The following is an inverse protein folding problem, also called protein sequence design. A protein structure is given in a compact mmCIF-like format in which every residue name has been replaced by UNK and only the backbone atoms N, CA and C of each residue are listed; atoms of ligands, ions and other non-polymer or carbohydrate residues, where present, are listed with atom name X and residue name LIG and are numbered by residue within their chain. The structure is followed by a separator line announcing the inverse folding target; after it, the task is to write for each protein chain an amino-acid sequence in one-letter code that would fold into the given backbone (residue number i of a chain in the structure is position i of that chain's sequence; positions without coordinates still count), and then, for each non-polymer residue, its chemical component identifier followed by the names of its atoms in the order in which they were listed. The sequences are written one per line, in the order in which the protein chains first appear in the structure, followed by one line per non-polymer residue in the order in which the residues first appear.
data_IF_016111928637
#
_entry.id   IF_016111928637
#
_cell.length_a   1.000
_cell.length_b   1.000
_cell.length_c   1.000
_cell.angle_alpha   90.00
_cell.angle_beta   90.00
_cell.angle_gamma   90.00
#
_symmetry.space_group_name_H-M   'P 1'
#
loop_
_entity.id
_entity.type
_entity.pdbx_description
1 polymer ?
#
# COMPACT_ATOMS: atom_id res chain seq x y z
N UNK A 1 1.13 9.53 -6.53
CA UNK A 1 -0.37 9.98 -6.70
C UNK A 1 -0.22 9.73 -5.35
N UNK A 2 -0.89 11.47 -4.43
CA UNK A 2 -2.14 11.39 -3.04
C UNK A 2 -2.96 10.06 -3.20
N UNK A 3 -2.66 9.29 -2.34
CA UNK A 3 -3.47 8.21 -2.44
C UNK A 3 -4.92 8.50 -1.09
N UNK A 4 -4.45 9.11 0.01
CA UNK A 4 -4.72 9.72 1.33
C UNK A 4 -4.90 11.34 1.48
N UNK A 5 -6.09 11.63 1.72
CA UNK A 5 -5.10 13.26 1.63
C UNK A 5 -5.15 13.78 2.98
N UNK A 6 -6.34 13.03 4.39
CA UNK A 6 -6.08 13.20 5.34
C UNK A 6 -5.16 12.92 6.48
N UNK A 7 -4.22 11.93 5.61
CA UNK A 7 -2.83 11.36 6.29
C UNK A 7 -1.52 12.06 5.19
N UNK A 8 -2.37 12.35 4.22
CA UNK A 8 -0.70 12.79 3.21
C UNK A 8 0.05 10.75 2.99
N UNK A 9 -0.71 10.08 2.70
CA UNK A 9 -0.20 9.03 2.05
C UNK A 9 -0.04 9.27 0.47
N UNK A 10 1.01 8.97 -0.18
CA UNK A 10 1.07 8.91 -1.54
C UNK A 10 1.38 7.77 -1.99
N UNK A 11 1.44 7.04 -3.02
CA UNK A 11 1.00 6.06 -3.82
C UNK A 11 2.88 5.17 -2.94
N UNK A 12 3.65 6.41 -3.90
CA UNK A 12 4.83 6.11 -2.96
C UNK A 12 5.01 5.43 -1.71
N UNK A 13 4.49 6.07 -0.72
CA UNK A 13 4.61 5.25 0.52
C UNK A 13 4.23 3.51 0.93
N UNK A 14 3.42 3.49 -0.30
CA UNK A 14 2.24 2.14 0.43
C UNK A 14 3.64 1.52 -0.51
N UNK A 15 4.11 1.63 -1.77
CA UNK A 15 5.30 1.24 -2.70
C UNK A 15 6.41 0.64 -1.28
N UNK A 16 6.73 1.60 -0.66
CA UNK A 16 7.62 1.96 -0.05
C UNK A 16 7.25 0.70 1.47
N UNK A 17 6.27 0.64 1.72
CA UNK A 17 5.32 -0.44 2.99
C UNK A 17 5.78 -1.46 2.40
N UNK A 18 5.01 -1.69 1.53
CA UNK A 18 5.39 -3.01 0.60
C UNK A 18 6.50 -3.76 0.96
N UNK A 19 7.44 -2.89 0.35
CA UNK A 19 8.95 -3.49 0.05
C UNK A 19 9.01 -3.68 1.72
N UNK A 20 9.01 -3.35 2.41
CA UNK A 20 8.94 -2.96 4.29
C UNK A 20 8.57 -4.44 4.86
N UNK A 21 7.57 -5.20 3.85
CA UNK A 21 6.58 -6.06 4.17
C UNK A 21 5.03 -5.90 4.33
N UNK A 22 4.81 -5.37 4.24
CA UNK A 22 3.19 -4.94 3.97
C UNK A 22 2.54 -5.52 3.34
N UNK A 23 1.92 -7.25 3.39
CA UNK A 23 1.09 -7.38 2.54
C UNK A 23 -0.31 -7.19 2.75
N UNK A 24 -1.03 -6.76 3.55
CA UNK A 24 -2.23 -6.46 4.35
C UNK A 24 -2.85 -5.15 4.14
N UNK A 25 -3.58 -4.04 4.12
CA UNK A 25 -4.21 -3.52 4.31
C UNK A 25 -4.52 -3.04 6.17
N UNK A 26 -4.15 -3.78 6.72
CA UNK A 26 -4.11 -3.73 8.11
C UNK A 26 -2.77 -3.21 9.10
N UNK A 27 -1.43 -3.68 7.51
CA UNK A 27 -0.30 -3.10 7.82
C UNK A 27 0.18 -1.77 7.55
N UNK A 28 -0.87 -1.49 6.29
CA UNK A 28 -0.88 -0.06 5.64
C UNK A 28 -1.87 0.70 6.44
N UNK A 29 -2.62 0.52 7.43
CA UNK A 29 -3.30 1.22 8.75
C UNK A 29 -2.40 1.80 9.63
N UNK A 30 -1.98 0.84 10.04
CA UNK A 30 -0.87 0.84 11.22
C UNK A 30 0.43 2.18 10.89
N UNK A 31 1.41 1.49 9.71
CA UNK A 31 2.25 2.04 9.58
C UNK A 31 2.10 3.72 8.88
N UNK A 32 1.35 3.72 8.25
CA UNK A 32 1.09 5.11 7.17
C UNK A 32 -0.72 5.37 7.36
N UNK A 33 -1.40 5.11 8.63
CA UNK A 33 -2.39 5.71 9.14
C UNK A 33 -3.33 5.89 7.81
N UNK A 34 -3.88 5.24 6.72
CA UNK A 34 -4.25 5.37 5.70
C UNK A 34 -6.16 4.77 6.22
N UNK A 35 -7.07 5.38 5.64
CA UNK A 35 -8.17 5.38 6.13
C UNK A 35 -8.64 4.87 7.12
N UNK A 36 -7.88 5.74 8.47
CA UNK A 36 -8.32 5.97 9.75
C UNK A 36 -9.22 6.76 10.03
N UNK A 37 -8.86 8.01 8.72
CA UNK A 37 -9.81 9.17 9.36
C UNK A 37 -11.19 9.00 8.55
N UNK A 38 -11.47 9.83 7.59
CA UNK A 38 -12.31 9.66 7.00
C UNK A 38 -13.50 8.28 5.75
N UNK A 39 -11.98 7.58 5.36
CA UNK A 39 -11.92 6.45 5.28
C UNK A 39 -11.75 5.97 3.39
N UNK A 40 -12.53 7.18 3.25
CA UNK A 40 -12.69 7.56 1.45
C UNK A 40 -11.67 6.71 0.36
N UNK A 41 -10.64 6.88 1.17
CA UNK A 41 -9.28 6.08 0.36
C UNK A 41 -8.79 4.82 0.24
N UNK A 42 -10.06 4.26 1.27
CA UNK A 42 -9.58 2.45 1.51
C UNK A 42 -9.62 1.64 0.18
N UNK A 43 -10.65 1.71 -0.76
CA UNK A 43 -10.69 1.37 -1.96
C UNK A 43 -9.47 1.54 -3.00
N UNK A 44 -9.18 2.77 -3.06
CA UNK A 44 -7.51 3.19 -3.59
C UNK A 44 -6.54 2.62 -3.18
N UNK A 45 -6.65 2.95 -1.49
CA UNK A 45 -5.30 2.19 -0.93
C UNK A 45 -5.07 0.40 -1.03
N UNK A 46 -6.06 0.23 -1.17
CA UNK A 46 -5.94 -1.38 -1.29
C UNK A 46 -5.74 -1.86 -2.94
N UNK A 47 -6.33 -0.67 -3.78
CA UNK A 47 -5.89 -1.03 -4.87
C UNK A 47 -4.26 -1.55 -5.17
N UNK A 48 -4.06 -0.04 -5.00
CA UNK A 48 -2.42 -0.14 -4.99
C UNK A 48 -1.60 -0.88 -4.40
N UNK A 49 -2.24 -1.48 -3.13
CA UNK A 49 -1.47 -2.73 -2.19
C UNK A 49 -1.45 -3.55 -3.42
N UNK A 50 -2.24 -4.42 -4.24
CA UNK A 50 -2.51 -5.44 -4.47
C UNK A 50 -2.08 -5.20 -6.27
N UNK A 51 -1.70 -4.05 -6.93
CA UNK A 51 -1.10 -3.73 -7.94
C UNK A 51 0.40 -3.60 -7.38
N UNK A 52 1.01 -3.47 -6.42
CA UNK A 52 2.58 -2.92 -6.28
C UNK A 52 2.91 -4.71 -5.74
N UNK A 53 1.81 -5.79 -5.14
CA UNK A 53 2.33 -6.86 -4.85
C UNK A 53 2.40 -7.99 -5.59
N UNK A 54 1.28 -7.94 -7.16
CA UNK A 54 1.03 -8.16 -7.74
C UNK A 54 2.64 -7.90 -8.81
N UNK A 55 3.18 -6.75 -9.15
CA UNK A 55 4.19 -6.16 -9.58
C UNK A 55 5.46 -6.98 -9.30
N UNK A 56 5.49 -6.82 -7.43
CA UNK A 56 6.79 -7.28 -7.11
C UNK A 56 6.83 -8.80 -7.22
N UNK A 57 5.51 -10.01 -7.16
CA UNK A 57 5.68 -11.13 -7.34
C UNK A 57 5.87 -11.91 -8.68
N UNK A 58 5.66 -11.03 -9.92
CA UNK A 58 5.93 -10.91 -11.54
C UNK A 58 7.50 -10.54 -11.28
N UNK A 59 8.18 -9.84 -10.95
CA UNK A 59 9.05 -9.64 -10.80
C UNK A 59 10.01 -10.39 -9.91
N UNK A 60 9.69 -10.92 -8.74
CA UNK A 60 10.26 -12.05 -7.88
C UNK A 60 11.19 -12.94 -8.97
N UNK A 61 12.74 -13.49 -9.08
CA UNK A 61 13.50 -13.82 -9.49
C UNK A 61 12.89 -15.54 -9.16
N UNK A 62 12.37 -16.66 -9.85
CA UNK A 62 12.25 -18.21 -9.24
C UNK A 62 13.67 -18.00 -8.65
N UNK A 63 14.28 -18.19 -7.34
CA UNK A 63 15.50 -18.34 -6.98
C UNK A 63 15.31 -19.91 -6.21
N UNK A 64 15.48 -20.88 -6.95
CA UNK A 64 15.83 -22.20 -6.78
C UNK A 64 16.72 -22.50 -5.68
#
# INVERSE_FOLDING_TARGET
MYVCLCRAVTERHIVEAVDGGAERMKHLRHDLGVATECGRCATCAKDCLKETLASRRAEQPSVS
#
